data_IF_719327779985
#
_entry.id   IF_719327779985
#
_cell.length_a   1.000
_cell.length_b   1.000
_cell.length_c   1.000
_cell.angle_alpha   90.00
_cell.angle_beta   90.00
_cell.angle_gamma   90.00
#
_symmetry.space_group_name_H-M   'P 1'
#
loop_
_entity.id
_entity.type
_entity.pdbx_description
1 polymer ?
#
# COMPACT_ATOMS: atom_id res chain seq x y z
N UNK A 1 -25.86 -20.26 9.76
CA UNK A 1 -24.41 -20.11 10.07
C UNK A 1 -24.26 -18.36 9.92
N UNK A 2 -23.41 -17.69 10.85
CA UNK A 2 -23.44 -16.17 10.90
C UNK A 2 -22.61 -15.64 9.87
N UNK A 3 -22.85 -14.89 8.90
CA UNK A 3 -22.08 -14.08 7.80
C UNK A 3 -21.62 -12.54 8.29
N UNK A 4 -22.16 -11.97 9.11
CA UNK A 4 -22.19 -11.14 9.72
C UNK A 4 -20.70 -10.24 10.07
N UNK A 5 -20.67 -9.19 10.95
CA UNK A 5 -18.73 -8.82 11.39
C UNK A 5 -18.54 -9.93 12.66
N UNK A 6 -17.52 -10.03 13.01
CA UNK A 6 -17.17 -11.03 14.07
C UNK A 6 -17.43 -10.19 15.67
N UNK A 7 -18.02 -10.57 16.51
CA UNK A 7 -17.50 -10.10 17.80
C UNK A 7 -16.45 -10.31 18.42
N UNK A 8 -16.28 -9.69 19.41
CA UNK A 8 -14.93 -9.47 20.45
C UNK A 8 -15.31 -10.91 21.35
N UNK A 9 -16.46 -11.26 21.47
CA UNK A 9 -16.30 -12.67 22.27
C UNK A 9 -15.96 -14.03 21.20
N UNK A 10 -16.36 -14.18 19.68
CA UNK A 10 -16.13 -15.20 18.80
C UNK A 10 -14.69 -15.01 18.28
N UNK A 11 -14.37 -13.39 18.98
CA UNK A 11 -12.75 -13.49 18.52
C UNK A 11 -12.06 -14.07 19.81
N UNK A 12 -12.28 -13.64 20.90
CA UNK A 12 -11.97 -14.72 22.22
C UNK A 12 -11.84 -16.26 21.91
N UNK A 13 -13.22 -16.76 21.17
CA UNK A 13 -12.85 -17.73 21.75
C UNK A 13 -12.29 -18.81 20.10
N UNK A 14 -12.20 -17.99 19.08
CA UNK A 14 -11.26 -18.48 18.37
C UNK A 14 -9.68 -18.24 18.54
N UNK A 15 -9.38 -17.04 18.98
CA UNK A 15 -7.92 -17.25 19.81
C UNK A 15 -7.78 -18.39 21.36
N UNK A 16 -8.55 -18.56 21.83
CA UNK A 16 -8.39 -19.80 22.65
C UNK A 16 -8.12 -20.65 22.69
N UNK A 17 -8.95 -21.38 21.60
CA UNK A 17 -8.83 -22.31 21.24
C UNK A 17 -7.92 -22.59 20.01
N UNK A 18 -7.69 -21.77 19.35
CA UNK A 18 -5.69 -21.75 18.76
C UNK A 18 -4.72 -21.43 19.55
N UNK A 19 -4.44 -21.06 20.46
CA UNK A 19 -3.64 -21.06 21.92
C UNK A 19 -3.66 -22.81 22.16
N UNK A 20 -5.05 -23.38 22.66
CA UNK A 20 -4.65 -24.09 23.34
C UNK A 20 -4.47 -25.62 22.47
N UNK A 21 -5.00 -25.50 21.33
CA UNK A 21 -4.81 -26.84 20.16
C UNK A 21 -4.24 -26.26 19.03
N UNK A 22 -3.69 -25.25 18.87
CA UNK A 22 -2.50 -24.95 17.95
C UNK A 22 -3.18 -24.60 16.26
N UNK A 23 -2.76 -24.02 15.24
CA UNK A 23 -3.26 -23.53 14.23
C UNK A 23 -3.62 -24.59 13.14
N UNK A 24 -4.90 -24.96 12.63
CA UNK A 24 -4.96 -25.67 11.85
C UNK A 24 -6.81 -26.73 11.93
N UNK A 25 -6.87 -27.46 11.15
CA UNK A 25 -8.29 -28.32 11.39
C UNK A 25 -9.15 -27.29 11.35
N UNK A 26 -9.92 -26.15 10.28
CA UNK A 26 -9.99 -25.23 10.07
C UNK A 26 -11.51 -26.04 9.87
N UNK A 27 -11.61 -27.58 9.85
CA UNK A 27 -13.24 -27.70 9.38
C UNK A 27 -13.66 -28.08 10.18
N UNK A 28 -13.18 -28.62 11.42
CA UNK A 28 -14.15 -28.98 12.48
C UNK A 28 -13.60 -28.11 13.54
N UNK A 29 -12.68 -26.94 13.79
CA UNK A 29 -12.17 -25.97 14.36
C UNK A 29 -13.94 -25.11 15.15
N UNK A 30 -14.28 -24.65 14.67
CA UNK A 30 -15.90 -23.85 14.76
C UNK A 30 -16.49 -24.81 15.45
N UNK A 31 -16.95 -25.69 15.34
CA UNK A 31 -17.58 -26.40 16.54
C UNK A 31 -16.62 -27.09 17.75
N UNK A 32 -15.51 -27.30 17.43
CA UNK A 32 -15.48 -27.26 18.65
C UNK A 32 -14.98 -26.18 19.74
N UNK A 33 -14.53 -25.01 19.07
CA UNK A 33 -14.43 -23.53 19.70
C UNK A 33 -16.15 -22.84 20.62
N UNK A 34 -17.13 -23.74 19.94
CA UNK A 34 -18.18 -23.37 20.29
C UNK A 34 -18.74 -22.08 19.59
N UNK A 35 -18.05 -22.20 18.46
CA UNK A 35 -18.83 -20.76 17.20
C UNK A 35 -19.27 -21.06 16.36
N UNK A 36 -20.61 -20.33 16.10
CA UNK A 36 -21.80 -20.41 15.09
C UNK A 36 -20.66 -19.96 13.82
N UNK A 37 -19.89 -19.96 13.20
CA UNK A 37 -19.01 -19.71 12.04
C UNK A 37 -18.59 -21.09 11.42
N UNK A 38 -17.89 -21.09 10.12
CA UNK A 38 -17.44 -21.80 9.01
C UNK A 38 -15.76 -21.93 9.17
N UNK A 39 -15.50 -23.07 8.71
CA UNK A 39 -14.12 -23.45 9.11
C UNK A 39 -12.85 -22.11 7.90
N UNK A 40 -14.22 -22.01 7.03
CA UNK A 40 -13.22 -20.90 5.90
C UNK A 40 -13.17 -19.62 6.53
N UNK A 41 -14.39 -18.71 7.20
CA UNK A 41 -14.24 -17.67 8.17
C UNK A 41 -13.45 -17.60 9.17
N UNK A 42 -13.17 -18.99 10.12
CA UNK A 42 -12.43 -18.76 11.55
C UNK A 42 -11.03 -18.85 10.86
N UNK A 43 -10.53 -19.29 9.53
CA UNK A 43 -9.26 -18.89 8.98
C UNK A 43 -9.13 -17.82 8.48
N UNK A 44 -10.12 -17.45 7.77
CA UNK A 44 -9.77 -15.94 7.23
C UNK A 44 -9.56 -14.95 7.97
N UNK A 45 -10.65 -14.75 9.37
CA UNK A 45 -10.50 -13.91 10.64
C UNK A 45 -9.27 -14.29 11.39
N UNK A 46 -8.21 -15.64 11.67
CA UNK A 46 -7.38 -15.51 12.28
C UNK A 46 -6.08 -15.29 11.74
N UNK A 47 -5.98 -15.23 9.97
CA UNK A 47 -4.85 -14.91 9.48
C UNK A 47 -4.87 -13.55 8.61
N UNK A 48 -6.15 -12.55 8.93
CA UNK A 48 -5.82 -11.55 8.68
C UNK A 48 -6.12 -10.42 9.69
N UNK A 49 -6.06 -10.81 10.76
CA UNK A 49 -7.02 -10.26 12.50
C UNK A 49 -6.35 -10.58 13.29
N UNK A 50 -6.35 -11.78 13.78
CA UNK A 50 -6.34 -12.33 15.15
C UNK A 50 -4.38 -12.54 15.13
N UNK A 51 -4.22 -13.46 14.22
CA UNK A 51 -2.58 -14.00 14.27
C UNK A 51 -1.66 -12.53 15.15
N UNK A 52 -0.92 -13.37 15.74
CA UNK A 52 0.43 -12.63 16.73
C UNK A 52 1.05 -11.91 15.60
N UNK A 53 1.69 -12.69 14.23
CA UNK A 53 2.53 -12.09 13.36
C UNK A 53 2.17 -10.88 12.87
N UNK A 54 0.91 -10.76 12.84
CA UNK A 54 0.28 -9.75 12.25
C UNK A 54 0.98 -8.11 12.71
N UNK A 55 1.66 -7.16 11.43
CA UNK A 55 1.75 -5.95 12.17
C UNK A 55 0.98 -4.78 11.96
N UNK A 56 0.44 -4.09 13.11
CA UNK A 56 -0.59 -3.29 13.67
C UNK A 56 0.01 -2.00 12.83
N UNK A 57 -0.99 -1.43 12.16
CA UNK A 57 -0.87 0.50 12.10
C UNK A 57 -0.18 0.46 10.67
N UNK A 58 -0.10 1.72 10.15
CA UNK A 58 0.41 2.42 8.46
C UNK A 58 1.29 1.63 7.97
N UNK A 59 1.40 1.42 6.87
CA UNK A 59 2.81 1.02 5.33
C UNK A 59 3.66 2.13 6.09
N UNK A 60 5.38 1.63 6.09
CA UNK A 60 5.71 2.60 6.10
C UNK A 60 6.23 3.13 4.60
N UNK A 61 7.30 3.95 4.41
CA UNK A 61 7.71 4.78 3.21
C UNK A 61 8.66 3.54 2.27
N UNK A 62 8.99 3.18 3.15
CA UNK A 62 10.17 1.38 2.71
C UNK A 62 8.93 0.56 2.31
N UNK A 63 7.59 0.07 3.04
CA UNK A 63 6.79 -1.07 2.47
C UNK A 63 6.33 -0.17 1.47
N UNK A 64 5.87 1.27 1.17
CA UNK A 64 5.38 2.06 -0.05
C UNK A 64 6.40 1.38 -1.21
N UNK A 65 7.43 1.68 -1.01
CA UNK A 65 8.52 1.50 -2.02
C UNK A 65 8.91 0.05 -2.77
N UNK A 66 8.53 -0.61 -1.73
CA UNK A 66 8.87 -2.23 -2.04
C UNK A 66 7.60 -2.90 -2.62
N UNK A 67 6.26 -2.15 -2.30
CA UNK A 67 5.02 -2.62 -3.08
C UNK A 67 5.16 -2.03 -4.31
N UNK A 68 5.41 -0.79 -4.64
CA UNK A 68 5.14 -0.10 -6.16
C UNK A 68 6.14 -1.08 -7.11
N UNK A 69 7.67 -1.34 -6.80
CA UNK A 69 8.76 -2.15 -7.06
C UNK A 69 7.85 -3.58 -7.55
N UNK A 70 7.45 -4.27 -6.71
CA UNK A 70 7.05 -5.31 -6.86
C UNK A 70 5.86 -5.29 -7.69
N UNK A 71 4.73 -4.81 -7.66
CA UNK A 71 3.85 -4.78 -8.36
C UNK A 71 3.65 -4.34 -9.71
N UNK A 72 5.36 -3.57 -10.13
CA UNK A 72 5.65 -3.44 -11.19
C UNK A 72 5.88 -4.84 -11.90
N UNK A 73 6.67 -5.10 -11.06
CA UNK A 73 6.99 -6.73 -11.62
C UNK A 73 6.15 -7.82 -11.99
N UNK A 74 5.01 -7.39 -10.86
CA UNK A 74 4.46 -9.01 -10.66
C UNK A 74 3.22 -8.67 -10.78
N UNK A 75 2.17 -7.44 -10.98
CA UNK A 75 0.98 -6.99 -11.34
C UNK A 75 0.52 -6.93 -9.60
N UNK A 76 -1.08 -7.40 -10.00
CA UNK A 76 -2.01 -8.04 -8.97
C UNK A 76 -1.30 -9.30 -7.93
N UNK A 77 -0.49 -9.87 -8.68
CA UNK A 77 -0.39 -11.21 -7.60
C UNK A 77 -0.03 -10.85 -5.58
N UNK A 78 -0.87 -10.86 -5.57
CA UNK A 78 -0.87 -9.94 -3.48
C UNK A 78 -0.32 -10.86 -2.95
N UNK A 79 -0.72 -12.44 -2.86
CA UNK A 79 -0.25 -13.13 -2.09
C UNK A 79 1.66 -13.20 -2.10
N UNK A 80 1.97 -13.34 -3.12
CA UNK A 80 3.69 -13.30 -3.92
C UNK A 80 4.15 -12.10 -3.34
N UNK A 81 3.60 -11.10 -3.51
CA UNK A 81 4.17 -9.37 -2.87
C UNK A 81 4.00 -9.58 -1.03
N UNK A 82 2.65 -10.08 -0.81
CA UNK A 82 2.65 -10.34 0.27
C UNK A 82 4.16 -11.17 1.27
N UNK A 83 4.60 -11.88 0.51
CA UNK A 83 5.20 -13.24 0.91
C UNK A 83 7.06 -12.50 1.20
N UNK A 84 7.08 -10.45 0.40
CA UNK A 84 8.13 -10.32 0.74
C UNK A 84 7.97 -9.38 2.15
N UNK A 85 6.73 -8.92 2.37
CA UNK A 85 6.40 -7.86 3.40
C UNK A 85 6.32 -8.70 5.19
N UNK A 86 7.33 -9.03 5.33
CA UNK A 86 7.45 -9.43 6.84
C UNK A 86 5.85 -8.66 7.89
N UNK A 87 5.55 -9.94 8.29
CA UNK A 87 3.64 -8.87 9.02
C UNK A 87 3.04 -8.58 8.48
N UNK A 88 2.67 -8.22 7.27
CA UNK A 88 1.38 -8.05 5.93
C UNK A 88 0.76 -9.32 5.28
N UNK A 89 -0.16 -8.91 5.22
CA UNK A 89 -1.51 -10.04 4.67
C UNK A 89 -1.24 -9.43 2.98
N UNK A 90 -2.14 -10.80 2.19
CA UNK A 90 -2.28 -9.99 0.70
C UNK A 90 -3.62 -9.07 0.54
N UNK A 91 -4.24 -9.83 1.23
CA UNK A 91 -5.21 -8.53 1.87
C UNK A 91 -4.69 -7.02 2.31
N UNK A 92 -4.30 -7.35 2.80
CA UNK A 92 -4.06 -5.62 3.40
C UNK A 92 -2.90 -4.74 2.11
N UNK A 93 -2.37 -5.82 1.61
CA UNK A 93 -1.29 -4.83 0.62
C UNK A 93 -2.37 -4.67 -0.45
N UNK A 94 -3.12 -5.51 -0.85
CA UNK A 94 -4.26 -5.55 -1.71
C UNK A 94 -5.26 -3.79 -1.56
N UNK A 95 -5.56 -3.86 -0.20
CA UNK A 95 -6.14 -2.48 -0.27
C UNK A 95 -5.40 -1.58 -0.17
N UNK A 96 -4.04 -1.50 0.09
CA UNK A 96 -3.36 -0.50 0.79
C UNK A 96 -3.06 0.29 -0.54
N UNK A 97 -2.82 -0.67 -1.70
CA UNK A 97 -2.44 -0.51 -3.20
C UNK A 97 -4.11 0.62 -4.06
N UNK A 98 -5.17 0.02 -3.42
CA UNK A 98 -6.36 0.35 -4.09
C UNK A 98 -6.78 1.74 -2.96
N UNK A 99 -6.63 2.14 -2.19
CA UNK A 99 -6.70 3.22 -1.38
C UNK A 99 -5.77 3.95 -1.09
N UNK A 100 -4.55 3.73 -1.15
CA UNK A 100 -3.39 4.81 -1.20
C UNK A 100 -2.37 4.92 -2.57
N UNK A 101 -1.82 3.74 -2.79
CA UNK A 101 -0.09 3.55 -3.70
C UNK A 101 -0.93 4.13 -4.95
N UNK A 102 -1.97 3.78 -5.24
CA UNK A 102 -2.53 3.73 -6.66
C UNK A 102 -3.30 5.54 -6.76
N UNK A 103 -3.54 6.18 -5.95
CA UNK A 103 -3.53 7.53 -5.73
C UNK A 103 -2.39 8.17 -5.91
N UNK A 104 -1.17 7.75 -4.77
CA UNK A 104 0.16 8.25 -4.88
C UNK A 104 0.33 8.07 -6.17
N UNK A 105 0.45 7.35 -7.05
CA UNK A 105 1.01 7.02 -8.57
C UNK A 105 0.63 8.64 -9.37
N UNK A 106 -0.46 8.30 -9.30
CA UNK A 106 -1.82 9.11 -10.20
C UNK A 106 -1.00 10.68 -10.18
N UNK A 107 -0.94 10.87 -8.95
CA UNK A 107 -0.37 12.43 -8.46
C UNK A 107 0.93 12.75 -8.89
N UNK A 108 1.61 11.99 -8.95
CA UNK A 108 3.15 11.53 -9.62
C UNK A 108 3.29 12.10 -10.85
N UNK A 109 2.11 11.74 -11.78
CA UNK A 109 1.99 11.53 -13.01
C UNK A 109 2.35 10.10 -13.86
N UNK A 110 2.59 8.73 -12.58
CA UNK A 110 2.77 7.69 -13.25
C UNK A 110 1.13 6.92 -13.30
N UNK A 111 1.29 6.27 -14.18
CA UNK A 111 0.24 5.12 -14.61
C UNK A 111 0.52 4.04 -13.62
N UNK A 112 -0.72 3.99 -12.71
CA UNK A 112 -0.38 2.58 -12.16
C UNK A 112 -0.47 1.03 -12.00
N UNK A 113 -0.94 1.14 -13.74
CA UNK A 113 -1.37 -0.02 -14.10
C UNK A 113 0.28 -0.54 -15.04
N UNK A 114 1.16 0.25 -15.56
CA UNK A 114 2.60 -0.32 -16.49
C UNK A 114 3.03 0.38 -15.45
N UNK A 115 3.38 1.27 -14.77
CA UNK A 115 4.53 1.96 -13.65
C UNK A 115 5.27 3.08 -14.67
N UNK A 116 4.69 3.76 -15.78
CA UNK A 116 5.45 4.50 -16.85
C UNK A 116 4.82 6.00 -16.79
N UNK A 117 5.54 6.77 -16.51
CA UNK A 117 5.20 8.04 -16.58
C UNK A 117 4.09 8.43 -17.89
N UNK A 118 3.03 8.51 -17.68
CA UNK A 118 1.90 9.30 -18.31
C UNK A 118 2.24 10.92 -18.04
N UNK A 119 2.51 11.06 -19.88
CA UNK A 119 2.50 12.54 -19.65
C UNK A 119 1.01 13.26 -19.44
N UNK A 120 0.12 12.81 -20.14
CA UNK A 120 -1.34 12.77 -19.42
C UNK A 120 -1.60 13.14 -17.85
N UNK A 121 -1.33 12.35 -17.62
CA UNK A 121 -1.59 11.95 -16.08
C UNK A 121 -0.77 13.44 -14.86
N UNK A 122 0.70 13.60 -15.90
CA UNK A 122 1.67 14.57 -15.42
C UNK A 122 1.26 15.91 -15.74
N UNK A 123 0.54 16.22 -16.44
CA UNK A 123 0.00 17.65 -16.69
C UNK A 123 -1.39 17.89 -16.13
N UNK A 124 -1.94 16.40 -16.13
CA UNK A 124 -3.11 16.20 -15.06
C UNK A 124 -3.31 16.88 -13.55
N UNK A 125 -1.69 16.30 -13.18
CA UNK A 125 -1.63 16.84 -12.12
C UNK A 125 -0.75 17.99 -12.12
N UNK A 126 0.23 18.44 -12.49
CA UNK A 126 0.52 20.16 -12.40
C UNK A 126 -0.58 21.08 -12.48
N UNK A 127 -1.41 21.08 -13.65
CA UNK A 127 -2.60 21.52 -13.73
C UNK A 127 -3.87 21.57 -12.57
N UNK A 128 -3.64 20.70 -11.48
CA UNK A 128 -4.37 20.45 -10.34
C UNK A 128 -3.29 21.26 -9.29
N UNK A 129 -2.38 21.22 -9.17
CA UNK A 129 -0.97 21.98 -8.05
C UNK A 129 -1.18 23.11 -8.48
N UNK A 130 -1.45 23.91 -9.77
CA UNK A 130 -1.38 25.08 -10.65
C UNK A 130 -2.47 25.81 -9.76
N UNK A 131 -3.77 25.03 -9.76
CA UNK A 131 -5.24 25.58 -8.95
C UNK A 131 -5.00 25.76 -7.95
N UNK A 132 -4.30 24.61 -7.01
CA UNK A 132 -3.62 24.64 -5.65
C UNK A 132 -3.45 26.03 -4.86
N UNK A 133 -2.18 26.22 -5.61
CA UNK A 133 -0.94 26.98 -5.35
C UNK A 133 -1.81 28.59 -5.37
N UNK A 134 -2.61 28.50 -6.68
CA UNK A 134 -3.70 29.76 -6.37
C UNK A 134 -4.50 30.69 -5.72
N UNK A 135 -5.19 29.27 -4.97
CA UNK A 135 -6.08 29.35 -4.08
C UNK A 135 -5.35 29.54 -2.31
N UNK A 136 -4.19 29.09 -2.32
CA UNK A 136 -3.30 29.67 -1.02
C UNK A 136 -3.20 31.53 -1.20
N UNK A 137 -3.15 32.22 -2.37
CA UNK A 137 -2.31 33.67 -2.07
C UNK A 137 -3.38 34.63 -2.21
N UNK A 138 -4.71 34.49 -2.08
CA UNK A 138 -5.96 35.37 -1.54
C UNK A 138 -5.60 36.17 -0.15
N UNK A 139 -4.51 36.40 0.39
CA UNK A 139 -4.54 36.71 1.66
C UNK A 139 -2.51 37.28 1.68
N UNK A 140 -2.62 38.78 0.98
CA UNK A 140 -2.25 39.59 0.60
C UNK A 140 -0.79 40.04 2.08
N UNK A 141 0.36 40.73 1.89
CA UNK A 141 0.91 41.85 1.42
C UNK A 141 2.41 40.79 0.88
N UNK A 142 3.04 42.11 -0.22
CA UNK A 142 4.53 42.87 -0.98
C UNK A 142 5.82 42.02 -0.64
N UNK A 143 6.14 42.27 -1.67
CA UNK A 143 7.65 42.41 -2.04
C UNK A 143 8.89 42.07 -1.55
N UNK A 144 9.27 41.36 -2.68
CA UNK A 144 11.09 41.61 -2.83
C UNK A 144 10.82 41.04 -4.69
N UNK A 145 11.36 42.43 -5.24
CA UNK A 145 11.52 42.51 -6.76
C UNK A 145 13.32 42.01 -6.61
N UNK A 146 13.66 42.09 -7.84
CA UNK A 146 15.10 42.08 -8.05
C UNK A 146 16.13 40.50 -7.77
N UNK A 147 17.31 39.97 -8.18
CA UNK A 147 17.37 40.16 -9.67
C UNK A 147 18.43 39.60 -9.52
N UNK A 148 18.88 38.47 -10.48
CA UNK A 148 20.01 38.24 -11.55
C UNK A 148 20.13 37.00 -12.13
N UNK A 149 20.48 37.14 -13.64
CA UNK A 149 20.64 36.64 -14.50
C UNK A 149 22.08 36.28 -14.71
N UNK A 150 22.48 35.17 -15.33
CA UNK A 150 23.74 34.15 -15.71
C UNK A 150 24.38 33.40 -14.83
N UNK A 151 23.99 31.92 -14.55
CA UNK A 151 25.59 31.50 -15.07
C UNK A 151 25.36 30.67 -16.66
N UNK A 152 26.04 30.34 -17.08
CA UNK A 152 26.28 29.67 -18.34
C UNK A 152 26.85 28.38 -18.26
N UNK A 153 27.09 27.60 -19.10
CA UNK A 153 27.79 26.24 -19.21
C UNK A 153 28.06 25.35 -17.91
N UNK A 154 27.94 24.21 -17.95
CA UNK A 154 28.37 23.12 -17.94
C UNK A 154 27.61 21.81 -18.89
N UNK A 155 27.73 21.91 -19.80
CA UNK A 155 27.44 20.26 -20.70
C UNK A 155 28.49 19.15 -20.57
N UNK A 156 27.86 18.46 -19.22
CA UNK A 156 28.67 17.18 -18.89
C UNK A 156 28.15 15.85 -19.85
N UNK A 157 28.52 15.65 -20.36
CA UNK A 157 28.00 14.11 -21.25
C UNK A 157 27.80 12.92 -20.09
N UNK A 158 27.03 12.13 -21.03
CA UNK A 158 26.40 10.68 -20.00
C UNK A 158 27.21 10.16 -20.36
N UNK A 159 28.13 9.39 -19.13
CA UNK A 159 28.32 7.68 -19.82
C UNK A 159 27.51 6.45 -20.08
N UNK A 160 28.20 6.23 -20.92
CA UNK A 160 27.79 5.16 -21.76
C UNK A 160 27.74 3.83 -20.81
N UNK A 161 26.80 3.13 -20.27
CA UNK A 161 26.72 1.96 -19.92
C UNK A 161 26.28 0.68 -20.68
N UNK A 162 27.80 0.73 -21.68
CA UNK A 162 27.93 -0.44 -22.41
C UNK A 162 29.26 -0.51 -22.37
N UNK A 163 29.78 -1.10 -21.48
CA UNK A 163 31.32 -1.47 -21.47
C UNK A 163 31.92 -2.39 -20.19
N UNK A 164 32.31 -3.73 -20.07
CA UNK A 164 33.20 -4.37 -18.98
C UNK A 164 32.31 -5.31 -17.94
N UNK A 165 33.52 -6.76 -18.11
CA UNK A 165 34.00 -7.50 -18.89
C UNK A 165 33.42 -8.52 -19.49
#
# INVERSE_FOLDING_TARGET
>A
MHRGAWSKQEDQKLVDYITKHGEGCWKNLPKAAGLLRCGKSCRLRWMNYLSPNLKRGNFSEDEDDLIIKLHALLGNRWSLIAGRLPGRTDNEVKNYWNSHLRRKLIKMGIDPKNHRISHYLHIKSLEYWSKFCKTENDGVISDATSSCANDQQTTNSLPDLNSLP
#
